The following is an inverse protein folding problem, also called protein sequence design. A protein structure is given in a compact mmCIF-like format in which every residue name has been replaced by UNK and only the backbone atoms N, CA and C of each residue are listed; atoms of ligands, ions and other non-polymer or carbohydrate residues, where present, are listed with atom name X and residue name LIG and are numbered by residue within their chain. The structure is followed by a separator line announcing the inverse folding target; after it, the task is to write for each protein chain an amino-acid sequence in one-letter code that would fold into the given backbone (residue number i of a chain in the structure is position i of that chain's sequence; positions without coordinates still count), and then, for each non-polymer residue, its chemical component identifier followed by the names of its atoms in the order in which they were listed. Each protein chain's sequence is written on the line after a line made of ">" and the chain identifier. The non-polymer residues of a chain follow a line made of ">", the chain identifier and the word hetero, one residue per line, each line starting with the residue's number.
data_IF_628311045075
#
_entry.id   IF_628311045075
#
_cell.length_a   1.000
_cell.length_b   1.000
_cell.length_c   1.000
_cell.angle_alpha   90.00
_cell.angle_beta   90.00
_cell.angle_gamma   90.00
#
_symmetry.space_group_name_H-M   'P 1'
#
loop_
_entity.id
_entity.type
_entity.pdbx_description
1 polymer ?
#
# COMPACT_ATOMS: atom_id res chain seq x y z
N UNK A 1 1.67 1.69 35.60
CA UNK A 1 -0.16 2.05 36.14
C UNK A 1 -0.96 1.34 36.18
N UNK A 2 -1.23 1.19 37.80
CA UNK A 2 -2.22 0.25 37.86
C UNK A 2 -3.85 0.88 37.34
N UNK A 3 -4.96 0.27 36.39
CA UNK A 3 -5.84 0.45 36.09
C UNK A 3 -7.03 0.90 37.49
N UNK A 4 -7.61 1.95 37.18
CA UNK A 4 -8.92 2.03 38.41
C UNK A 4 -9.67 1.63 37.85
N UNK A 5 -11.07 1.45 38.76
CA UNK A 5 -11.97 0.35 38.84
C UNK A 5 -12.94 1.60 37.65
N UNK A 6 -12.86 2.32 36.96
CA UNK A 6 -14.03 2.55 36.03
C UNK A 6 -13.19 2.26 34.59
N UNK A 7 -11.78 2.29 34.53
CA UNK A 7 -11.28 2.10 33.70
C UNK A 7 -11.47 0.05 33.63
N UNK A 8 -11.29 -0.60 35.05
CA UNK A 8 -11.61 -2.01 34.32
C UNK A 8 -12.96 -2.18 34.12
N UNK A 9 -14.19 -1.40 34.59
CA UNK A 9 -15.46 -1.76 34.31
C UNK A 9 -15.31 -1.35 32.28
N UNK A 10 -14.99 -0.47 32.42
CA UNK A 10 -15.27 0.26 30.84
C UNK A 10 -14.31 -0.99 29.74
N UNK A 11 -13.20 -1.45 30.11
CA UNK A 11 -12.64 -2.52 29.66
C UNK A 11 -13.33 -3.46 29.53
N UNK A 12 -14.12 -3.86 30.60
CA UNK A 12 -15.16 -5.16 30.56
C UNK A 12 -16.14 -5.07 29.96
N UNK A 13 -16.98 -3.99 30.00
CA UNK A 13 -18.04 -3.57 28.91
C UNK A 13 -18.05 -3.66 27.55
N UNK A 14 -16.87 -2.94 27.08
CA UNK A 14 -16.06 -2.91 25.68
C UNK A 14 -15.43 -4.58 25.25
N UNK A 15 -15.36 -5.27 26.31
CA UNK A 15 -14.93 -7.18 26.28
C UNK A 15 -16.28 -7.46 25.79
N UNK A 16 -16.75 -7.80 26.43
CA UNK A 16 -18.69 -8.18 26.34
C UNK A 16 -19.07 -7.59 25.56
N UNK A 17 -19.27 -6.27 25.00
CA UNK A 17 -19.37 -5.87 23.39
C UNK A 17 -18.73 -6.38 22.10
N UNK A 18 -17.15 -6.79 22.19
CA UNK A 18 -17.09 -7.23 21.47
C UNK A 18 -17.05 -8.67 20.93
N UNK A 19 -17.76 -9.41 22.02
CA UNK A 19 -18.25 -10.57 22.18
C UNK A 19 -19.03 -11.07 21.48
N UNK A 20 -19.69 -9.89 21.18
CA UNK A 20 -21.11 -10.33 20.28
C UNK A 20 -20.82 -10.03 18.63
N UNK A 21 -19.90 -9.64 18.64
CA UNK A 21 -19.73 -9.15 17.19
C UNK A 21 -19.69 -10.51 16.52
N UNK A 22 -20.48 -11.48 15.31
CA UNK A 22 -19.90 -12.45 14.84
C UNK A 22 -19.04 -11.67 13.72
N UNK A 23 -17.98 -11.78 13.78
CA UNK A 23 -16.78 -11.41 12.58
C UNK A 23 -16.59 -12.76 11.15
N UNK A 24 -18.13 -13.53 11.68
CA UNK A 24 -17.74 -14.57 10.57
C UNK A 24 -18.58 -13.69 9.10
N UNK A 25 -19.28 -13.08 8.91
CA UNK A 25 -19.59 -11.94 8.04
C UNK A 25 -18.98 -11.31 7.66
N UNK A 26 -17.62 -11.00 8.15
CA UNK A 26 -16.77 -9.90 7.78
C UNK A 26 -15.72 -10.71 6.39
N UNK A 27 -16.45 -11.05 5.33
CA UNK A 27 -15.20 -11.73 4.21
C UNK A 27 -15.00 -10.49 2.95
N UNK A 28 -14.21 -10.67 3.05
CA UNK A 28 -13.46 -9.92 1.54
C UNK A 28 -14.62 -10.45 0.41
N UNK A 29 -14.73 -9.14 -0.48
CA UNK A 29 -15.05 -9.32 -2.17
C UNK A 29 -14.40 -10.35 -2.24
N UNK A 30 -15.55 -11.22 -3.05
CA UNK A 30 -14.62 -12.43 -4.03
C UNK A 30 -13.91 -11.89 -5.27
N UNK A 31 -13.13 -12.45 -6.04
CA UNK A 31 -12.74 -12.27 -7.33
C UNK A 31 -13.83 -11.44 -8.10
N UNK A 32 -13.51 -10.84 -8.77
CA UNK A 32 -14.43 -10.05 -9.36
C UNK A 32 -13.46 -8.68 -10.79
N UNK A 33 -14.56 -8.72 -11.76
CA UNK A 33 -14.17 -7.75 -12.85
C UNK A 33 -14.13 -6.24 -12.31
N UNK A 34 -13.04 -5.12 -12.07
CA UNK A 34 -13.06 -3.81 -11.82
C UNK A 34 -12.86 -3.29 -13.20
N UNK A 35 -14.17 -2.46 -13.46
CA UNK A 35 -14.15 -2.12 -14.58
C UNK A 35 -14.08 -0.56 -15.03
N UNK A 36 -12.72 -0.01 -15.10
CA UNK A 36 -12.68 1.69 -15.38
C UNK A 36 -12.58 2.18 -16.45
N UNK A 37 -13.43 3.37 -16.78
CA UNK A 37 -13.21 4.39 -17.38
C UNK A 37 -12.52 5.20 -17.13
N UNK A 38 -11.31 5.90 -18.45
CA UNK A 38 -10.55 6.31 -18.41
C UNK A 38 -10.64 7.20 -19.69
N UNK A 39 -9.95 8.79 -19.73
CA UNK A 39 -9.78 9.53 -21.12
C UNK A 39 -9.04 8.61 -22.18
N UNK A 40 -9.61 8.86 -22.97
CA UNK A 40 -8.92 7.92 -24.34
C UNK A 40 -7.73 8.17 -25.48
N UNK A 41 -6.86 9.49 -24.40
CA UNK A 41 -5.95 9.76 -25.10
C UNK A 41 -4.63 9.24 -24.16
N UNK A 42 -4.67 8.43 -22.53
CA UNK A 42 -4.10 7.51 -22.65
C UNK A 42 -4.18 6.31 -22.34
N UNK A 43 -3.89 5.77 -23.55
CA UNK A 43 -3.95 4.46 -24.04
C UNK A 43 -2.56 3.64 -23.56
N UNK A 44 -2.82 2.63 -22.12
CA UNK A 44 -1.89 2.21 -21.26
C UNK A 44 -0.34 1.80 -22.59
N UNK A 45 0.25 1.82 -22.24
CA UNK A 45 1.31 0.93 -22.82
C UNK A 45 2.21 0.21 -21.84
N UNK A 46 3.00 -1.30 -21.94
CA UNK A 46 3.49 -1.82 -20.71
C UNK A 46 5.23 -1.11 -20.84
N UNK A 47 5.65 -0.31 -21.73
CA UNK A 47 6.67 0.02 -21.75
C UNK A 47 7.55 1.37 -21.18
N UNK A 48 6.76 1.79 -20.56
CA UNK A 48 6.73 3.05 -20.11
C UNK A 48 5.65 3.84 -19.30
N UNK A 49 6.65 5.41 -18.53
CA UNK A 49 5.13 6.03 -17.96
C UNK A 49 4.51 6.55 -19.00
N UNK A 50 2.93 6.98 -18.97
CA UNK A 50 2.12 7.58 -19.87
C UNK A 50 2.57 9.05 -19.70
N UNK A 51 2.54 9.35 -21.01
CA UNK A 51 3.05 10.89 -21.01
C UNK A 51 1.42 11.99 -21.07
N UNK A 52 0.10 11.46 -20.86
CA UNK A 52 -1.24 11.88 -20.91
C UNK A 52 -1.38 12.04 -19.50
N UNK A 53 -1.11 12.74 -18.31
CA UNK A 53 -1.63 12.74 -16.94
C UNK A 53 -1.25 11.78 -16.14
N UNK A 54 -0.49 11.09 -16.15
CA UNK A 54 -0.46 8.97 -15.32
C UNK A 54 -1.51 8.29 -14.93
N UNK A 55 -2.36 8.82 -16.34
CA UNK A 55 -3.58 7.46 -16.50
C UNK A 55 -3.22 6.21 -16.63
N UNK A 56 -2.70 5.99 -17.60
CA UNK A 56 -1.84 4.25 -17.66
C UNK A 56 -0.98 4.09 -16.62
N UNK A 57 -0.32 4.92 -16.09
CA UNK A 57 0.55 4.42 -14.83
C UNK A 57 -0.25 3.89 -13.86
N UNK A 58 -1.28 4.93 -13.64
CA UNK A 58 -2.11 4.81 -12.15
C UNK A 58 -3.25 3.68 -12.47
N UNK A 59 -3.66 3.20 -13.87
CA UNK A 59 -4.18 1.97 -14.06
C UNK A 59 -3.75 0.61 -14.29
N UNK A 60 -2.36 0.78 -15.07
CA UNK A 60 -1.48 -0.45 -15.53
C UNK A 60 -0.59 -0.54 -14.77
N UNK A 61 0.12 0.64 -14.81
CA UNK A 61 1.50 0.40 -14.10
C UNK A 61 2.09 0.03 -12.78
N UNK A 62 1.24 0.87 -11.64
CA UNK A 62 1.02 0.15 -10.34
C UNK A 62 0.24 -1.35 -10.02
N UNK A 63 -0.58 -1.97 -11.19
CA UNK A 63 -1.29 -3.43 -11.03
C UNK A 63 -0.40 -4.03 -11.49
N UNK A 64 0.91 -3.86 -12.36
CA UNK A 64 1.71 -4.77 -13.02
C UNK A 64 2.88 -4.80 -13.12
N UNK A 65 3.80 -3.44 -12.69
CA UNK A 65 4.69 -3.17 -11.81
C UNK A 65 5.08 -3.05 -10.43
N UNK A 66 6.25 -3.65 -10.00
CA UNK A 66 6.49 -2.93 -8.13
C UNK A 66 7.31 -2.06 -8.36
N UNK A 67 7.76 -0.66 -7.95
CA UNK A 67 8.61 0.01 -7.71
C UNK A 67 9.46 -0.07 -6.42
N UNK A 68 10.97 0.45 -6.46
CA UNK A 68 11.76 0.58 -5.37
C UNK A 68 11.25 1.14 -4.36
N UNK A 69 10.97 2.23 -4.16
CA UNK A 69 9.51 2.70 -3.21
C UNK A 69 8.45 2.81 -3.66
N UNK A 70 7.72 3.05 -2.41
CA UNK A 70 6.09 3.48 -2.84
C UNK A 70 5.72 4.69 -2.22
N UNK A 71 4.71 5.01 -2.08
CA UNK A 71 3.87 6.37 -1.65
C UNK A 71 2.76 5.27 -0.29
N UNK A 72 2.88 6.27 0.55
CA UNK A 72 2.46 6.28 2.07
C UNK A 72 0.77 7.12 1.91
N UNK A 73 -0.10 5.94 0.99
CA UNK A 73 -1.26 6.86 0.87
C UNK A 73 -2.64 6.04 1.85
N UNK A 74 -2.00 5.89 3.16
CA UNK A 74 -2.95 5.86 4.18
C UNK A 74 -3.84 7.10 4.94
N UNK A 75 -3.64 7.99 4.18
CA UNK A 75 -4.13 9.04 5.07
C UNK A 75 -4.14 10.05 3.93
N UNK A 76 -5.48 10.39 3.93
CA UNK A 76 -6.19 11.37 3.20
C UNK A 76 -5.70 13.13 3.18
N UNK A 77 -5.66 13.49 4.49
CA UNK A 77 -5.34 14.81 4.81
C UNK A 77 -3.82 14.95 5.26
N UNK A 78 -2.68 14.49 4.14
CA UNK A 78 -1.62 14.34 4.92
C UNK A 78 -1.03 14.08 3.36
N UNK A 79 0.26 15.35 3.21
CA UNK A 79 1.11 14.68 1.92
C UNK A 79 2.16 13.14 1.92
N UNK A 80 1.89 12.44 0.81
CA UNK A 80 2.27 10.79 0.98
C UNK A 80 3.64 10.69 1.77
N UNK A 81 3.90 10.29 2.78
CA UNK A 81 5.13 9.55 2.86
C UNK A 81 5.76 8.56 1.57
N UNK A 82 6.86 8.65 2.28
CA UNK A 82 7.84 7.43 1.42
C UNK A 82 7.62 5.65 2.39
N UNK A 83 7.49 4.61 1.62
CA UNK A 83 7.58 3.03 2.17
C UNK A 83 7.65 2.22 1.54
N UNK A 84 8.64 1.32 2.07
CA UNK A 84 9.29 0.37 1.63
C UNK A 84 7.91 -1.13 0.44
N UNK A 85 8.56 -0.22 -0.96
CA UNK A 85 8.29 -1.16 -1.63
C UNK A 85 8.92 -2.81 -2.55
N UNK A 86 9.45 -2.96 -3.42
CA UNK A 86 10.45 -4.00 -4.31
C UNK A 86 11.53 -4.01 -3.05
N UNK A 87 11.99 -2.89 -2.66
CA UNK A 87 13.35 -2.44 -1.56
C UNK A 87 12.79 -2.32 0.01
N UNK A 88 13.71 -3.23 0.82
CA UNK A 88 12.89 -3.20 1.83
C UNK A 88 13.34 -2.20 2.77
N UNK A 89 14.54 -1.59 2.01
CA UNK A 89 15.52 -0.09 3.00
C UNK A 89 16.13 0.64 1.40
N UNK A 90 16.51 1.80 2.01
CA UNK A 90 17.45 2.44 0.77
C UNK A 90 18.17 3.38 1.99
N UNK A 91 19.35 3.68 1.22
CA UNK A 91 20.46 5.01 2.07
C UNK A 91 21.29 5.46 0.95
N UNK A 92 21.05 6.82 1.29
CA UNK A 92 22.12 7.49 0.65
C UNK A 92 23.50 7.62 1.21
N UNK A 93 24.73 7.69 0.27
CA UNK A 93 26.15 7.50 1.19
C UNK A 93 26.41 8.96 1.38
N UNK A 94 26.92 9.59 2.55
CA UNK A 94 26.84 9.88 3.53
C UNK A 94 27.81 11.10 3.22
N UNK A 95 29.05 10.38 1.89
CA UNK A 95 29.92 11.37 1.43
C UNK A 95 29.96 11.67 0.11
N UNK A 96 29.09 10.77 -0.56
CA UNK A 96 28.57 11.38 -1.93
C UNK A 96 27.00 11.16 -1.94
N UNK A 97 26.00 12.40 -1.90
CA UNK A 97 24.47 12.25 -2.02
C UNK A 97 24.43 11.76 -3.41
N UNK A 98 25.01 11.75 -4.26
CA UNK A 98 24.27 10.81 -5.09
C UNK A 98 24.55 9.11 -5.21
N UNK A 99 25.05 8.72 -4.66
CA UNK A 99 24.93 7.68 -4.70
C UNK A 99 23.71 7.13 -3.32
N UNK A 100 23.04 5.69 -4.35
CA UNK A 100 21.96 5.72 -3.54
C UNK A 100 22.07 3.98 -3.44
N UNK A 101 21.90 3.32 -2.38
CA UNK A 101 21.77 1.92 -2.16
C UNK A 101 20.50 1.52 -1.34
N UNK A 102 20.18 0.50 -2.24
CA UNK A 102 18.80 -0.26 -2.40
C UNK A 102 18.84 -1.83 -2.08
N UNK A 103 18.05 -2.33 -0.60
CA UNK A 103 18.26 -3.36 -0.18
C UNK A 103 16.86 -3.95 -0.80
N UNK A 104 16.85 -5.17 -1.80
CA UNK A 104 15.57 -5.57 -2.66
C UNK A 104 14.93 -6.90 -1.55
N UNK A 105 13.85 -6.94 -1.46
CA UNK A 105 13.09 -8.55 -1.20
C UNK A 105 13.81 -9.77 -2.12
N UNK A 106 14.19 -10.59 -0.61
CA UNK A 106 14.66 -12.14 -1.12
C UNK A 106 13.38 -12.80 -2.14
N UNK A 107 13.65 -13.46 -3.02
CA UNK A 107 13.13 -14.45 -3.71
C UNK A 107 12.23 -13.80 -4.43
N UNK A 108 12.34 -12.85 -4.83
CA UNK A 108 11.01 -12.14 -5.74
C UNK A 108 11.64 -12.85 -7.54
N UNK A 109 10.46 -12.86 -8.14
CA UNK A 109 10.28 -13.61 -9.37
C UNK A 109 9.64 -12.69 -10.52
N UNK A 110 9.67 -12.48 -11.77
CA UNK A 110 8.67 -12.12 -12.08
C UNK A 110 7.53 -13.10 -12.70
N UNK A 111 6.48 -12.31 -13.20
CA UNK A 111 5.40 -13.22 -14.14
C UNK A 111 5.71 -14.24 -14.64
N UNK A 112 6.96 -15.24 -14.99
CA UNK A 112 7.25 -16.23 -15.92
C UNK A 112 8.14 -17.38 -15.10
N UNK A 113 8.36 -16.42 -13.55
CA UNK A 113 8.82 -17.93 -12.76
C UNK A 113 10.71 -16.96 -12.59
#
# INVERSE_FOLDING_TARGET
>A
MRPDRRQFLAASTAAAAASVLDLSSVRAQGSGTLTIAMTASDIPLPNGQTDQGAEGMRFVGYNVFDSLILWDLSKADAPGGLIPGLATSWSVDPADATRWTFVLRPGVTFHDG
#
